data_IF_685780480690
#
_entry.id   IF_685780480690
#
_cell.length_a   1.000
_cell.length_b   1.000
_cell.length_c   1.000
_cell.angle_alpha   90.00
_cell.angle_beta   90.00
_cell.angle_gamma   90.00
#
_symmetry.space_group_name_H-M   'P 1'
#
loop_
_entity.id
_entity.type
_entity.pdbx_description
1 polymer ?
#
# COMPACT_ATOMS: atom_id res chain seq x y z
N UNK A 1 -11.97 -4.09 -6.47
CA UNK A 1 -11.27 -2.59 -5.82
C UNK A 1 -10.61 -3.27 -5.01
N UNK A 2 -9.47 -3.33 -4.15
CA UNK A 2 -9.25 -4.12 -3.01
C UNK A 2 -9.37 -3.32 -1.16
N UNK A 3 -10.25 -1.85 -1.74
CA UNK A 3 -10.38 -1.10 -0.43
C UNK A 3 -11.90 -1.03 -0.31
N UNK A 4 -13.14 -1.49 0.80
CA UNK A 4 -13.80 -1.23 0.58
C UNK A 4 -15.26 -2.27 0.16
N UNK A 5 -14.74 -2.90 -1.18
CA UNK A 5 -15.25 -3.48 -2.15
C UNK A 5 -15.58 -4.92 -1.95
N UNK A 6 -14.22 -5.53 -2.40
CA UNK A 6 -14.43 -6.91 -1.99
C UNK A 6 -13.14 -7.97 -1.24
N UNK A 7 -12.08 -6.74 -0.66
CA UNK A 7 -10.97 -6.88 0.65
C UNK A 7 -11.58 -5.83 1.52
N UNK A 8 -11.59 -7.17 3.21
CA UNK A 8 -11.89 -6.21 4.42
C UNK A 8 -12.67 -5.07 4.06
N UNK A 9 -14.14 -5.49 3.50
CA UNK A 9 -15.06 -4.66 3.84
C UNK A 9 -15.42 -3.66 4.90
N UNK A 10 -15.25 -3.88 5.94
CA UNK A 10 -14.96 -3.28 7.32
C UNK A 10 -14.37 -1.29 6.94
N UNK A 11 -13.37 -1.29 6.22
CA UNK A 11 -12.57 -0.29 5.77
C UNK A 11 -13.67 0.85 5.15
N UNK A 12 -14.25 0.29 4.53
CA UNK A 12 -15.80 1.37 4.11
C UNK A 12 -16.18 2.41 5.22
N UNK A 13 -16.46 1.80 6.50
CA UNK A 13 -16.46 2.31 7.72
C UNK A 13 -15.72 3.41 8.35
N UNK A 14 -14.56 3.46 8.16
CA UNK A 14 -13.47 4.19 8.85
C UNK A 14 -14.00 5.57 8.21
N UNK A 15 -14.33 6.01 6.81
CA UNK A 15 -14.99 7.47 7.06
C UNK A 15 -16.27 7.66 8.24
N UNK A 16 -16.98 6.77 8.56
CA UNK A 16 -17.55 7.38 9.67
C UNK A 16 -17.24 7.57 11.51
N UNK A 17 -16.27 6.53 11.26
CA UNK A 17 -15.13 6.33 12.62
C UNK A 17 -14.70 8.05 12.26
N UNK A 18 -14.11 8.29 11.29
CA UNK A 18 -13.46 10.00 11.17
C UNK A 18 -14.48 10.61 11.41
N UNK A 19 -15.49 10.71 11.67
CA UNK A 19 -16.55 12.00 11.70
C UNK A 19 -17.31 12.12 12.75
N UNK A 20 -16.61 10.79 13.65
CA UNK A 20 -17.46 11.49 14.93
C UNK A 20 -16.38 12.13 16.06
N UNK A 21 -15.06 12.17 15.33
CA UNK A 21 -13.92 12.99 15.73
C UNK A 21 -14.06 14.49 15.43
N UNK A 22 -13.71 15.53 15.96
CA UNK A 22 -13.48 16.94 15.86
C UNK A 22 -12.65 17.28 14.55
N UNK A 23 -12.23 17.66 13.82
CA UNK A 23 -11.69 18.64 12.34
C UNK A 23 -10.04 17.82 12.77
N UNK A 24 -10.14 18.28 14.12
CA UNK A 24 -8.51 19.06 14.66
C UNK A 24 -7.58 17.60 14.99
N UNK A 25 -8.69 16.50 14.98
CA UNK A 25 -8.03 14.92 14.64
C UNK A 25 -6.99 15.05 13.80
N UNK A 26 -5.62 14.71 13.57
CA UNK A 26 -5.19 14.16 12.34
C UNK A 26 -5.77 13.23 12.12
N UNK A 27 -4.73 12.74 10.81
CA UNK A 27 -5.32 11.58 10.26
C UNK A 27 -4.33 11.08 9.06
N UNK A 28 -3.64 9.85 9.17
CA UNK A 28 -2.60 9.54 8.72
C UNK A 28 -2.95 8.35 7.86
N UNK A 29 -2.47 7.90 6.42
CA UNK A 29 -2.99 6.75 5.82
C UNK A 29 -1.86 6.56 5.47
N UNK A 30 -1.30 4.90 5.79
CA UNK A 30 -0.33 4.49 5.41
C UNK A 30 -0.54 3.40 4.52
N UNK A 31 0.51 3.24 3.56
CA UNK A 31 0.34 1.65 2.37
C UNK A 31 1.80 1.94 1.64
N UNK A 32 1.95 0.82 1.26
CA UNK A 32 3.50 0.38 0.33
C UNK A 32 2.60 0.30 -0.69
N UNK A 33 1.46 -0.16 -1.00
CA UNK A 33 1.04 -0.92 -2.64
C UNK A 33 -0.10 -0.41 -3.05
N UNK A 34 0.16 0.94 -3.42
CA UNK A 34 -1.15 1.63 -3.91
C UNK A 34 -0.75 2.59 -5.06
N UNK A 35 -1.33 2.06 -6.18
CA UNK A 35 -1.27 2.60 -7.40
C UNK A 35 -2.33 3.56 -7.35
N UNK A 36 -2.31 4.44 -8.30
CA UNK A 36 -3.13 5.30 -8.77
C UNK A 36 -4.28 5.33 -8.28
N UNK A 37 -5.23 4.44 -8.61
CA UNK A 37 -6.57 4.19 -8.77
C UNK A 37 -7.14 4.09 -7.28
N UNK A 38 -6.04 3.02 -6.60
CA UNK A 38 -6.05 2.95 -5.08
C UNK A 38 -6.18 3.81 -4.36
N UNK A 39 -5.34 4.67 -4.98
CA UNK A 39 -4.72 6.04 -3.90
C UNK A 39 -6.43 6.68 -4.04
N UNK A 40 -6.45 7.21 -5.36
CA UNK A 40 -8.07 7.92 -5.56
C UNK A 40 -9.09 7.41 -4.61
N UNK A 41 -9.25 6.00 -5.12
CA UNK A 41 -10.34 5.54 -4.02
C UNK A 41 -10.10 5.12 -2.49
N UNK A 42 -9.18 5.28 -2.21
CA UNK A 42 -8.88 5.46 -0.36
C UNK A 42 -8.73 7.31 0.00
N UNK A 43 -8.53 7.76 -0.96
CA UNK A 43 -8.74 9.45 -0.22
C UNK A 43 -9.98 9.75 -0.21
N UNK A 44 -10.65 9.54 -1.61
CA UNK A 44 -12.36 9.38 -1.64
C UNK A 44 -13.14 8.88 -0.44
N UNK A 45 -12.34 7.54 -0.34
CA UNK A 45 -13.58 6.60 0.51
C UNK A 45 -13.65 6.45 1.64
N UNK A 46 -12.09 7.20 2.29
CA UNK A 46 -11.81 7.28 3.87
C UNK A 46 -12.35 8.77 4.28
N UNK A 47 -12.73 9.59 3.49
CA UNK A 47 -12.82 11.02 3.28
C UNK A 47 -11.47 11.92 3.70
N UNK A 48 -10.40 11.60 3.03
CA UNK A 48 -9.71 12.92 3.01
C UNK A 48 -10.00 14.02 2.43
N UNK A 49 -9.62 15.51 2.85
CA UNK A 49 -9.77 16.33 1.77
C UNK A 49 -9.15 16.50 0.71
N UNK A 50 -8.96 17.38 -0.62
CA UNK A 50 -8.69 17.11 -1.68
C UNK A 50 -7.43 17.76 -1.50
N UNK A 51 -7.03 18.42 -0.65
CA UNK A 51 -5.75 19.24 0.10
C UNK A 51 -4.92 18.35 0.44
N UNK A 52 -5.14 17.27 0.79
CA UNK A 52 -4.29 15.74 1.63
C UNK A 52 -2.91 15.38 0.92
N UNK A 53 -1.77 16.05 1.90
CA UNK A 53 -0.29 15.72 1.98
C UNK A 53 0.07 14.10 1.45
N UNK A 54 0.53 13.92 0.25
CA UNK A 54 0.57 12.80 0.01
C UNK A 54 2.59 12.65 -0.17
N UNK A 55 3.02 12.16 0.71
CA UNK A 55 4.10 11.74 0.56
C UNK A 55 4.31 10.41 0.42
N UNK A 56 5.23 10.10 -0.79
CA UNK A 56 5.53 8.98 -1.92
C UNK A 56 7.07 8.99 -1.76
N UNK A 57 7.90 8.09 -0.98
CA UNK A 57 9.26 7.35 -0.82
C UNK A 57 9.27 6.55 -2.17
N UNK A 58 10.68 6.59 -2.72
CA UNK A 58 10.54 5.56 -3.96
C UNK A 58 11.16 3.66 -3.28
N UNK A 59 11.10 3.42 -4.18
CA UNK A 59 10.77 1.71 -3.64
C UNK A 59 12.41 1.38 -4.32
N UNK A 60 13.29 2.42 -4.93
CA UNK A 60 14.87 1.91 -4.54
C UNK A 60 15.75 1.50 -3.51
N UNK A 61 15.98 0.93 -3.41
CA UNK A 61 17.18 0.19 -2.86
C UNK A 61 18.67 -0.15 -2.78
N UNK A 62 19.61 0.99 -2.61
CA UNK A 62 20.32 0.60 -3.54
C UNK A 62 21.96 0.15 -3.38
N UNK A 63 21.53 -0.60 -2.12
CA UNK A 63 22.03 -1.79 -1.39
C UNK A 63 21.70 -2.99 -1.70
N UNK A 64 20.64 -3.22 -2.24
CA UNK A 64 20.36 -4.48 -2.86
C UNK A 64 20.79 -5.07 -4.51
N UNK A 65 21.62 -5.86 -4.33
CA UNK A 65 21.59 -6.57 -5.39
C UNK A 65 20.58 -7.43 -6.15
N UNK A 66 19.66 -7.53 -7.23
CA UNK A 66 18.54 -8.01 -7.60
C UNK A 66 19.26 -9.18 -8.41
N UNK A 67 19.03 -10.22 -8.27
CA UNK A 67 19.91 -11.29 -9.05
C UNK A 67 18.82 -12.55 -9.78
N UNK A 68 18.91 -12.84 -10.66
CA UNK A 68 18.53 -14.10 -11.12
C UNK A 68 19.35 -15.22 -11.38
N UNK A 69 18.65 -17.01 -10.99
CA UNK A 69 19.27 -17.71 -10.95
C UNK A 69 18.99 -19.08 -11.21
N UNK A 70 19.03 -20.29 -11.91
CA UNK A 70 18.57 -21.56 -12.42
C UNK A 70 18.15 -22.25 -10.85
N UNK A 71 17.69 -22.88 -10.59
CA UNK A 71 17.46 -24.06 -9.44
C UNK A 71 17.43 -25.41 -10.42
N UNK A 72 18.82 -26.31 -9.95
CA UNK A 72 18.53 -27.72 -11.12
C UNK A 72 17.10 -28.36 -10.08
N UNK A 73 16.71 -28.84 -11.20
CA UNK A 73 15.53 -30.01 -10.61
C UNK A 73 16.11 -30.93 -9.63
N UNK A 74 15.52 -31.80 -7.84
CA UNK A 74 16.55 -32.21 -7.91
C UNK A 74 17.59 -32.31 -6.99
N UNK A 75 18.26 -31.32 -7.32
CA UNK A 75 19.23 -30.71 -6.61
C UNK A 75 19.02 -29.95 -4.98
N UNK A 76 19.70 -30.20 -3.87
CA UNK A 76 19.77 -29.87 -2.73
C UNK A 76 20.82 -28.44 -2.94
N UNK A 77 21.27 -28.15 -3.80
CA UNK A 77 22.60 -27.42 -4.60
C UNK A 77 21.46 -25.80 -4.42
N UNK A 78 22.98 -25.04 -4.13
CA UNK A 78 22.35 -23.49 -3.87
C UNK A 78 21.98 -22.97 -5.84
N UNK A 79 21.03 -22.21 -6.05
CA UNK A 79 21.03 -21.40 -7.25
C UNK A 79 22.31 -21.11 -7.52
N UNK A 80 22.89 -21.11 -8.51
CA UNK A 80 24.34 -19.83 -8.73
C UNK A 80 23.29 -18.71 -9.43
N UNK A 81 23.80 -17.56 -9.21
CA UNK A 81 23.13 -16.10 -9.85
C UNK A 81 23.87 -16.08 -10.97
N UNK A 82 23.10 -15.56 -11.78
CA UNK A 82 23.68 -15.08 -13.61
C UNK A 82 24.48 -13.91 -13.17
#
# INVERSE_FOLDING_TARGET
>A
MQWGKDFRTDYARLHQLRSLFSRDVPWFACSATLDEKSLCAVTEGLGFQKDVEIVRTSINRPELLIQIAWIPKGSHEKAVAL
#
